data_IF_789265881818
#
_entry.id   IF_789265881818
#
_cell.length_a   1.000
_cell.length_b   1.000
_cell.length_c   1.000
_cell.angle_alpha   90.00
_cell.angle_beta   90.00
_cell.angle_gamma   90.00
#
_symmetry.space_group_name_H-M   'P 1'
#
loop_
_entity.id
_entity.type
_entity.pdbx_description
1 polymer ?
#
# COMPACT_ATOMS: atom_id res chain seq x y z
N UNK A 1 -1.52 2.83 22.37
CA UNK A 1 -1.27 3.17 20.62
C UNK A 1 -2.35 3.42 19.87
N UNK A 2 -2.25 4.28 18.63
CA UNK A 2 -3.53 4.71 17.98
C UNK A 2 -4.08 3.78 17.25
N UNK A 3 -5.10 4.27 16.86
CA UNK A 3 -6.16 3.08 15.96
C UNK A 3 -5.60 3.56 14.49
N UNK A 4 -5.95 2.85 13.71
CA UNK A 4 -6.20 2.86 12.43
C UNK A 4 -6.68 3.88 11.80
N UNK A 5 -8.46 4.36 12.00
CA UNK A 5 -9.21 5.40 12.23
C UNK A 5 -8.65 6.91 12.43
N UNK A 6 -7.82 6.88 13.82
CA UNK A 6 -7.48 8.16 14.69
C UNK A 6 -5.66 8.35 13.38
N UNK A 7 -5.03 7.38 12.89
CA UNK A 7 -3.64 7.73 11.75
C UNK A 7 -4.67 7.82 10.52
N UNK A 8 -5.55 7.41 10.10
CA UNK A 8 -6.30 7.89 8.96
C UNK A 8 -6.80 9.36 8.65
N UNK A 9 -7.64 9.80 9.69
CA UNK A 9 -7.95 10.95 10.25
C UNK A 9 -6.94 12.14 10.47
N UNK A 10 -5.87 11.84 10.43
CA UNK A 10 -4.48 12.43 10.57
C UNK A 10 -4.12 12.70 9.49
N UNK A 11 -4.18 11.60 8.69
CA UNK A 11 -3.53 11.71 6.91
C UNK A 11 -4.07 12.50 6.50
N UNK A 12 -5.68 12.38 5.98
CA UNK A 12 -6.61 13.04 5.78
C UNK A 12 -6.37 14.81 5.62
N UNK A 13 -6.26 14.95 7.22
CA UNK A 13 -5.51 16.03 7.68
C UNK A 13 -4.04 16.91 7.55
N UNK A 14 -3.89 16.26 7.00
CA UNK A 14 -1.93 16.46 6.78
C UNK A 14 -1.21 16.53 8.15
N UNK A 15 -1.61 15.77 8.78
CA UNK A 15 -1.00 16.51 10.35
C UNK A 15 -0.48 15.07 10.78
N UNK A 16 -0.49 13.76 9.90
CA UNK A 16 0.30 13.08 10.32
C UNK A 16 2.30 13.03 10.47
N UNK A 17 2.19 12.16 11.55
CA UNK A 17 4.02 11.79 11.51
C UNK A 17 4.40 11.02 11.31
N UNK A 18 4.93 11.57 9.83
CA UNK A 18 5.41 10.21 8.99
C UNK A 18 6.54 10.21 9.28
N UNK A 19 7.43 9.17 8.99
CA UNK A 19 9.17 8.87 9.31
C UNK A 19 9.33 7.82 7.57
N UNK A 20 10.99 8.04 7.52
CA UNK A 20 11.02 6.70 6.99
C UNK A 20 11.61 6.17 7.91
N UNK A 21 11.55 4.52 7.00
CA UNK A 21 12.87 3.63 7.63
C UNK A 21 14.23 4.29 8.44
N UNK A 22 14.86 4.72 7.82
CA UNK A 22 16.18 4.79 8.25
C UNK A 22 15.85 5.98 9.32
N UNK A 23 15.36 7.02 9.04
CA UNK A 23 15.06 8.11 10.61
C UNK A 23 14.23 7.34 11.80
N UNK A 24 13.90 6.30 11.24
CA UNK A 24 13.18 5.31 12.48
C UNK A 24 14.27 4.78 13.25
N UNK A 25 15.01 4.32 12.48
CA UNK A 25 17.21 3.64 12.66
C UNK A 25 17.49 4.41 13.28
N UNK A 26 17.36 6.07 12.95
CA UNK A 26 18.16 6.88 13.64
C UNK A 26 17.39 6.97 15.22
N UNK A 27 16.33 7.38 15.15
CA UNK A 27 15.84 7.75 16.09
C UNK A 27 15.81 6.37 17.19
N UNK A 28 15.77 5.46 17.36
CA UNK A 28 15.32 4.49 18.14
C UNK A 28 16.64 4.41 18.83
N UNK A 29 17.99 4.63 17.75
CA UNK A 29 19.56 4.78 18.93
C UNK A 29 19.30 5.60 19.59
N UNK A 30 19.10 6.66 19.51
CA UNK A 30 18.68 7.81 20.54
C UNK A 30 17.91 7.78 21.90
N UNK A 31 16.38 7.10 21.15
CA UNK A 31 15.47 6.99 21.86
C UNK A 31 15.28 5.29 22.68
N UNK A 32 14.06 5.04 22.52
CA UNK A 32 13.63 3.48 22.35
C UNK A 32 12.64 3.35 21.35
N UNK A 33 12.06 2.13 21.29
CA UNK A 33 10.57 2.13 20.67
C UNK A 33 9.69 2.06 21.00
N UNK A 34 9.66 2.03 22.65
CA UNK A 34 8.56 2.63 23.14
C UNK A 34 8.08 4.09 23.08
N UNK A 35 9.11 4.55 23.21
CA UNK A 35 9.13 6.25 22.36
C UNK A 35 8.86 6.67 20.85
N UNK A 36 9.13 5.91 20.10
CA UNK A 36 9.63 6.12 18.47
C UNK A 36 7.95 5.86 18.58
N UNK A 37 7.44 5.03 19.00
CA UNK A 37 6.09 4.30 18.97
C UNK A 37 4.69 5.24 19.27
N UNK A 38 5.32 6.38 19.96
CA UNK A 38 4.51 7.29 20.59
C UNK A 38 4.93 8.49 20.21
N UNK A 39 5.13 8.73 19.04
CA UNK A 39 5.48 9.42 18.23
C UNK A 39 5.33 9.51 16.66
N UNK A 40 5.96 8.42 16.18
CA UNK A 40 5.23 7.81 14.71
C UNK A 40 3.88 8.06 14.40
N UNK A 41 3.19 8.19 13.28
CA UNK A 41 1.82 7.64 13.30
C UNK A 41 2.13 6.76 11.38
N UNK A 42 3.21 6.84 10.88
CA UNK A 42 3.31 5.72 9.64
C UNK A 42 4.81 5.93 9.80
N UNK A 43 5.49 4.95 8.96
CA UNK A 43 6.86 4.35 8.62
C UNK A 43 6.54 4.29 7.11
N UNK A 44 7.31 4.70 6.25
CA UNK A 44 7.63 4.59 4.87
C UNK A 44 8.71 3.92 4.80
N UNK A 45 8.97 2.71 4.25
CA UNK A 45 9.95 1.97 3.53
C UNK A 45 10.07 1.86 2.24
N UNK A 46 11.07 1.85 1.62
CA UNK A 46 10.92 1.49 0.06
C UNK A 46 12.23 -0.03 0.19
N UNK A 47 12.04 -0.95 -0.45
CA UNK A 47 12.82 -2.11 -1.29
C UNK A 47 12.98 -2.27 -2.32
N UNK A 48 13.91 -2.44 -2.83
CA UNK A 48 14.27 -2.33 -4.12
C UNK A 48 15.34 -3.47 -4.05
N UNK A 49 14.43 -4.85 -3.68
CA UNK A 49 15.19 -5.82 -4.39
C UNK A 49 14.85 -6.11 -5.76
N UNK A 50 15.43 -7.43 -5.95
CA UNK A 50 14.41 -8.71 -7.00
C UNK A 50 13.51 -8.84 -6.38
N UNK A 51 12.12 -8.76 -6.62
CA UNK A 51 11.03 -9.28 -6.24
C UNK A 51 10.56 -10.39 -7.10
N UNK A 52 10.78 -11.66 -6.71
CA UNK A 52 9.89 -12.41 -7.86
C UNK A 52 8.59 -13.10 -6.83
N UNK A 53 7.58 -12.92 -7.55
CA UNK A 53 5.99 -13.42 -7.40
C UNK A 53 5.19 -12.46 -6.46
N UNK A 54 6.06 -11.27 -6.53
CA UNK A 54 4.94 -10.20 -5.86
C UNK A 54 3.61 -9.68 -6.85
N UNK A 55 2.17 -9.89 -6.20
CA UNK A 55 1.45 -9.21 -7.15
C UNK A 55 0.24 -8.86 -6.34
N UNK A 56 -0.70 -8.10 -7.27
CA UNK A 56 -1.80 -7.82 -7.01
C UNK A 56 -2.95 -8.27 -7.47
N UNK A 57 -4.10 -8.93 -6.95
CA UNK A 57 -5.33 -8.75 -7.23
C UNK A 57 -6.34 -7.85 -7.17
N UNK A 58 -6.64 -7.05 -8.55
CA UNK A 58 -8.07 -6.10 -7.99
C UNK A 58 -9.13 -6.28 -8.66
N UNK A 59 -10.12 -6.30 -8.38
CA UNK A 59 -11.45 -6.35 -8.71
C UNK A 59 -12.10 -5.06 -8.89
N UNK A 60 -12.20 -4.56 -10.37
CA UNK A 60 -12.68 -3.41 -10.87
C UNK A 60 -14.60 -3.08 -10.79
N UNK A 61 -14.84 -4.10 -9.90
CA UNK A 61 -16.32 -3.96 -9.79
C UNK A 61 -17.26 -4.25 -11.37
N UNK A 62 -18.12 -4.69 -11.43
CA UNK A 62 -19.34 -5.02 -12.33
C UNK A 62 -19.93 -2.99 -12.74
N UNK A 63 -19.91 -2.91 -14.22
CA UNK A 63 -20.51 -1.46 -14.98
C UNK A 63 -21.83 -2.71 -15.42
N UNK A 64 -22.68 -1.06 -15.26
CA UNK A 64 -24.06 -1.80 -15.85
C UNK A 64 -24.16 -0.81 -17.38
N UNK A 65 -24.35 -1.71 -18.49
CA UNK A 65 -24.45 -2.98 -18.35
C UNK A 65 -22.94 -4.03 -17.96
N UNK A 66 -23.13 -4.74 -17.92
CA UNK A 66 -22.18 -5.92 -16.99
C UNK A 66 -21.22 -6.46 -17.98
N UNK A 67 -19.73 -6.28 -17.86
CA UNK A 67 -18.74 -6.36 -18.67
C UNK A 67 -18.06 -7.57 -18.53
N UNK A 68 -17.37 -8.47 -19.17
CA UNK A 68 -16.30 -9.47 -19.16
C UNK A 68 -15.12 -9.32 -19.69
N UNK A 69 -14.00 -8.68 -19.06
CA UNK A 69 -12.59 -8.45 -19.35
C UNK A 69 -11.96 -9.32 -19.88
N UNK A 70 -11.38 -9.31 -21.22
CA UNK A 70 -11.14 -10.77 -21.53
C UNK A 70 -9.38 -10.27 -21.79
N UNK A 71 -9.26 -8.58 -21.59
CA UNK A 71 -7.40 -8.71 -21.85
C UNK A 71 -7.50 -6.76 -21.06
N UNK A 72 -6.61 -6.50 -20.23
CA UNK A 72 -6.30 -5.55 -19.85
C UNK A 72 -4.99 -4.79 -19.71
N UNK A 73 -4.63 -3.86 -19.79
CA UNK A 73 -3.66 -2.97 -19.90
C UNK A 73 -4.01 -1.92 -18.28
N UNK A 74 -3.00 -1.87 -17.40
CA UNK A 74 -2.97 -0.94 -16.17
C UNK A 74 -1.16 0.32 -16.40
N UNK A 75 -1.58 1.44 -17.30
CA UNK A 75 -0.09 1.64 -17.50
C UNK A 75 0.30 1.30 -18.49
N UNK A 76 -0.15 1.05 -19.63
CA UNK A 76 0.39 -0.21 -20.50
C UNK A 76 1.32 -1.49 -19.66
N UNK A 77 1.47 -1.82 -18.69
CA UNK A 77 1.69 -2.95 -18.24
C UNK A 77 -0.13 -3.83 -17.80
N UNK A 78 0.79 -5.32 -18.59
CA UNK A 78 -0.46 -6.40 -18.96
C UNK A 78 -1.18 -6.91 -17.29
N UNK A 79 -2.40 -6.69 -17.31
CA UNK A 79 -2.86 -7.14 -16.16
C UNK A 79 -3.53 -8.65 -16.52
N UNK A 80 -3.55 -9.69 -15.72
CA UNK A 80 -3.96 -10.96 -16.49
C UNK A 80 -5.19 -11.08 -15.70
N UNK A 81 -6.72 -10.85 -16.96
CA UNK A 81 -7.79 -11.25 -16.80
C UNK A 81 -7.78 -12.96 -16.67
N UNK A 82 -9.10 -13.42 -16.23
CA UNK A 82 -9.90 -14.88 -16.74
C UNK A 82 -10.05 -15.44 -15.20
N UNK A 83 -9.98 -14.80 -14.27
CA UNK A 83 -10.25 -15.24 -12.73
C UNK A 83 -11.75 -15.03 -12.32
N UNK A 84 -12.27 -14.00 -12.93
CA UNK A 84 -13.52 -13.70 -13.17
C UNK A 84 -13.69 -12.65 -14.45
N UNK A 85 -15.47 -11.81 -13.89
CA UNK A 85 -15.82 -11.17 -15.29
C UNK A 85 -15.14 -10.08 -15.08
N UNK A 86 -14.48 -8.94 -13.81
CA UNK A 86 -13.51 -7.79 -14.14
C UNK A 86 -12.51 -8.23 -12.90
N UNK A 87 -12.22 -9.43 -12.65
CA UNK A 87 -11.30 -9.69 -11.62
C UNK A 87 -9.50 -9.26 -12.58
N UNK A 88 -9.06 -9.21 -11.76
CA UNK A 88 -7.55 -9.09 -12.72
C UNK A 88 -6.33 -9.45 -12.11
N UNK A 89 -5.33 -9.83 -11.93
CA UNK A 89 -4.01 -10.64 -11.34
C UNK A 89 -2.49 -8.80 -12.07
N UNK A 90 -2.08 -8.29 -11.63
CA UNK A 90 -0.85 -7.20 -11.73
C UNK A 90 0.14 -8.07 -11.34
N UNK A 91 0.89 -8.68 -12.25
CA UNK A 91 2.78 -9.34 -11.55
C UNK A 91 3.51 -7.49 -11.49
N UNK A 92 4.29 -7.66 -10.17
CA UNK A 92 5.30 -6.97 -9.85
C UNK A 92 6.64 -7.34 -10.40
#
# INVERSE_FOLDING_TARGET
MRSIDEINDKISQGKATVWTIEELKNRVQETSITQAAKEVDVITTGTFEPMESSGAIINLGHTDPPIKIRQCWLDGVLAYSGFGAVDLYLGA
#
